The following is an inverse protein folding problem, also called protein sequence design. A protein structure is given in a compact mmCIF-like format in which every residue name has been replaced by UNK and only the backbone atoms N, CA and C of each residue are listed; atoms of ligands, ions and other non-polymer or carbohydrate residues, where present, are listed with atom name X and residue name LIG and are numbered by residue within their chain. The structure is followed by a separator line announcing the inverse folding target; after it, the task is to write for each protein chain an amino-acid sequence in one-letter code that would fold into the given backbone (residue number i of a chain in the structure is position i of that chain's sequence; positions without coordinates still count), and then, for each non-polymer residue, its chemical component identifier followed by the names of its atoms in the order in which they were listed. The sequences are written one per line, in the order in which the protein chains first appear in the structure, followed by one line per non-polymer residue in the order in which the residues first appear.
data_IF_964686549678
#
_entry.id   IF_964686549678
#
_cell.length_a   1.000
_cell.length_b   1.000
_cell.length_c   1.000
_cell.angle_alpha   90.00
_cell.angle_beta   90.00
_cell.angle_gamma   90.00
#
_symmetry.space_group_name_H-M   'P 1'
#
loop_
_entity.id
_entity.type
_entity.pdbx_description
1 polymer ?
#
# COMPACT_ATOMS: atom_id res chain seq x y z
N UNK A 1 26.52 -11.13 -18.51
CA UNK A 1 27.78 -10.09 -18.95
C UNK A 1 27.16 -8.83 -18.70
N UNK A 2 28.12 -7.72 -17.86
CA UNK A 2 28.22 -6.38 -17.34
C UNK A 2 27.16 -5.76 -18.55
N UNK A 3 25.74 -4.81 -18.22
CA UNK A 3 25.49 -3.46 -18.71
C UNK A 3 24.61 -2.22 -17.45
N UNK A 4 25.80 -2.45 -16.39
CA UNK A 4 25.63 -1.79 -15.36
C UNK A 4 27.03 -0.69 -14.84
N UNK A 5 27.95 -1.22 -16.29
CA UNK A 5 28.86 -0.12 -16.07
C UNK A 5 28.91 1.51 -15.47
N UNK A 6 29.56 1.74 -13.98
CA UNK A 6 30.18 2.40 -14.28
C UNK A 6 30.05 3.91 -14.56
N UNK A 7 29.72 4.47 -14.01
CA UNK A 7 30.16 5.97 -13.98
C UNK A 7 31.00 6.15 -12.51
N UNK A 8 32.25 5.52 -12.76
CA UNK A 8 33.43 5.69 -11.84
C UNK A 8 33.50 7.28 -10.61
N UNK A 9 33.13 7.20 -9.60
CA UNK A 9 33.51 8.08 -8.99
C UNK A 9 34.11 7.08 -7.55
N UNK A 10 35.32 7.60 -7.04
CA UNK A 10 36.30 6.78 -6.00
C UNK A 10 35.70 7.17 -4.89
N UNK A 11 34.35 7.29 -4.34
CA UNK A 11 33.26 6.95 -3.39
C UNK A 11 32.60 6.07 -3.47
N UNK A 12 32.29 4.50 -3.04
CA UNK A 12 31.41 3.78 -3.42
C UNK A 12 30.10 4.13 -3.58
N UNK A 13 30.33 3.28 -4.97
CA UNK A 13 28.85 3.70 -6.04
C UNK A 13 27.47 3.67 -5.51
N UNK A 14 26.95 4.78 -5.28
CA UNK A 14 25.12 4.83 -5.14
C UNK A 14 24.84 4.23 -6.40
N UNK A 15 24.84 2.85 -6.67
CA UNK A 15 23.81 2.62 -7.95
C UNK A 15 22.93 3.65 -8.16
N UNK A 16 23.12 4.26 -9.34
CA UNK A 16 21.34 5.04 -9.48
C UNK A 16 20.25 4.21 -9.28
N UNK A 17 20.23 2.96 -9.49
CA UNK A 17 19.06 1.94 -9.71
C UNK A 17 18.06 2.21 -8.22
N UNK A 18 18.48 1.98 -7.19
CA UNK A 18 18.30 2.39 -5.86
C UNK A 18 16.95 3.63 -5.68
N UNK A 19 17.86 4.70 -6.09
CA UNK A 19 18.14 6.27 -6.14
C UNK A 19 16.68 6.34 -6.94
N UNK A 20 16.34 5.77 -8.03
CA UNK A 20 15.45 5.62 -9.24
C UNK A 20 14.12 5.02 -8.32
N UNK A 21 14.13 4.15 -7.87
CA UNK A 21 13.45 3.38 -7.36
C UNK A 21 12.92 4.23 -6.45
N UNK A 22 13.47 4.68 -5.25
CA UNK A 22 13.05 5.53 -3.95
C UNK A 22 12.51 6.54 -4.51
N UNK A 23 12.31 7.31 -5.96
CA UNK A 23 11.98 8.29 -6.72
C UNK A 23 10.59 7.87 -7.19
N UNK A 24 10.69 7.18 -7.47
CA UNK A 24 9.04 6.06 -8.39
C UNK A 24 8.47 6.26 -7.27
N UNK A 25 8.93 5.33 -6.36
CA UNK A 25 8.06 5.10 -4.89
C UNK A 25 7.36 6.40 -4.38
N UNK A 26 8.32 7.43 -4.08
CA UNK A 26 7.62 8.58 -3.57
C UNK A 26 6.91 9.43 -4.55
N UNK A 27 7.02 9.26 -5.60
CA UNK A 27 6.20 10.11 -6.91
C UNK A 27 4.78 8.96 -6.49
N UNK A 28 4.45 8.19 -6.53
CA UNK A 28 3.66 7.20 -5.94
C UNK A 28 2.65 7.91 -4.72
N UNK A 29 3.10 7.89 -3.89
CA UNK A 29 2.81 8.21 -2.66
C UNK A 29 2.37 10.08 -2.49
N UNK A 30 2.95 10.65 -3.34
CA UNK A 30 2.80 12.21 -3.54
C UNK A 30 1.68 11.82 -4.61
N UNK A 31 1.17 11.41 -5.43
CA UNK A 31 -0.02 11.18 -6.19
C UNK A 31 -1.15 11.08 -5.56
N UNK A 32 -0.62 9.85 -4.70
CA UNK A 32 -1.75 9.37 -3.65
C UNK A 32 -2.37 10.62 -2.82
N UNK A 33 -1.19 11.25 -2.06
CA UNK A 33 -1.77 12.56 -1.76
C UNK A 33 -2.52 13.34 -2.32
N UNK A 34 -2.54 14.40 -3.42
CA UNK A 34 -2.58 15.28 -4.18
C UNK A 34 -3.87 14.87 -4.82
N UNK A 35 -3.93 13.53 -5.75
CA UNK A 35 -4.93 13.04 -7.01
C UNK A 35 -5.97 12.09 -6.25
N UNK A 36 -5.66 11.35 -5.36
CA UNK A 36 -6.87 10.57 -4.32
C UNK A 36 -8.08 11.37 -4.46
N UNK A 37 -7.86 12.37 -3.49
CA UNK A 37 -9.06 13.60 -2.94
C UNK A 37 -9.69 14.48 -4.16
N UNK A 38 -8.54 14.46 -5.59
CA UNK A 38 -9.23 15.70 -6.43
C UNK A 38 -10.10 14.66 -7.51
N UNK A 39 -9.45 13.39 -7.75
CA UNK A 39 -10.44 12.63 -8.29
C UNK A 39 -11.51 11.58 -7.67
N UNK A 40 -11.66 11.69 -6.60
CA UNK A 40 -12.83 11.85 -5.13
C UNK A 40 -13.53 12.35 -5.58
N UNK A 41 -13.54 14.07 -5.42
CA UNK A 41 -14.68 14.84 -6.05
C UNK A 41 -14.71 14.99 -7.45
N UNK A 42 -13.89 14.67 -7.92
CA UNK A 42 -14.32 14.72 -9.36
C UNK A 42 -15.33 13.73 -9.83
N UNK A 43 -15.09 12.40 -9.31
CA UNK A 43 -15.84 11.33 -9.94
C UNK A 43 -17.11 11.96 -8.70
N UNK A 44 -17.02 12.76 -7.81
CA UNK A 44 -18.73 13.11 -7.10
C UNK A 44 -19.36 14.05 -7.82
N UNK A 45 -18.81 14.51 -8.84
CA UNK A 45 -19.64 15.76 -10.01
C UNK A 45 -20.05 14.56 -11.09
N UNK A 46 -19.28 13.48 -11.48
CA UNK A 46 -19.66 12.83 -12.58
C UNK A 46 -21.43 12.16 -12.85
N UNK A 47 -22.08 12.45 -13.69
CA UNK A 47 -23.72 11.74 -14.43
C UNK A 47 -23.96 11.18 -15.28
N UNK A 48 -23.19 9.89 -15.44
CA UNK A 48 -23.79 8.89 -16.09
C UNK A 48 -24.91 7.91 -16.21
N UNK A 49 -25.26 6.92 -17.08
CA UNK A 49 -25.99 6.18 -16.83
C UNK A 49 -25.52 4.57 -16.51
N UNK A 50 -24.26 4.67 -16.09
CA UNK A 50 -23.86 3.84 -15.22
C UNK A 50 -23.62 4.38 -13.80
N UNK A 51 -24.10 4.79 -13.80
CA UNK A 51 -23.65 5.32 -12.10
C UNK A 51 -23.02 6.85 -11.98
N UNK A 52 -22.24 7.04 -10.43
CA UNK A 52 -21.84 8.01 -10.72
C UNK A 52 -20.33 8.10 -10.66
N UNK A 53 -19.37 6.80 -10.04
CA UNK A 53 -18.31 6.06 -10.15
C UNK A 53 -17.91 5.41 -10.71
N UNK A 54 -19.01 4.09 -11.03
CA UNK A 54 -18.07 3.42 -12.04
C UNK A 54 -17.97 3.85 -13.48
N UNK A 55 -18.26 4.88 -14.37
CA UNK A 55 -17.16 5.26 -15.33
C UNK A 55 -15.99 5.33 -15.07
N UNK A 56 -15.70 5.97 -14.04
CA UNK A 56 -14.03 6.13 -13.99
C UNK A 56 -13.47 4.96 -14.08
N UNK A 57 -13.87 3.87 -13.27
CA UNK A 57 -13.38 2.14 -13.14
C UNK A 57 -12.93 1.74 -14.84
N UNK A 58 -14.02 1.89 -15.53
CA UNK A 58 -14.44 1.20 -16.58
C UNK A 58 -13.93 1.95 -17.50
N UNK A 59 -13.48 3.09 -17.80
CA UNK A 59 -12.27 3.53 -18.85
C UNK A 59 -10.72 3.91 -17.64
N UNK A 60 -10.76 3.79 -16.20
CA UNK A 60 -9.08 3.79 -15.95
C UNK A 60 -8.70 2.85 -15.77
N UNK A 61 -9.69 1.58 -14.95
CA UNK A 61 -8.64 0.46 -15.62
C UNK A 61 -8.42 -0.41 -16.37
N UNK A 62 -8.71 -0.62 -17.72
CA UNK A 62 -8.58 -0.96 -18.76
C UNK A 62 -7.46 -0.08 -19.11
N UNK A 63 -7.30 0.56 -19.06
CA UNK A 63 -6.47 2.13 -19.54
C UNK A 63 -5.06 1.79 -18.55
N UNK A 64 -5.06 1.18 -17.63
CA UNK A 64 -4.23 0.68 -16.37
C UNK A 64 -3.35 -0.20 -16.86
N UNK A 65 -4.09 -1.04 -16.91
CA UNK A 65 -4.02 -2.78 -17.25
C UNK A 65 -3.00 -2.68 -19.01
N UNK A 66 -3.46 -2.12 -19.73
CA UNK A 66 -2.79 -1.47 -20.53
C UNK A 66 -1.03 -0.91 -20.52
N UNK A 67 -1.66 0.06 -19.51
CA UNK A 67 -0.18 0.57 -19.64
C UNK A 67 1.13 -0.34 -18.76
N UNK A 68 0.42 -1.25 -17.58
CA UNK A 68 0.72 -2.25 -16.78
C UNK A 68 1.83 -3.49 -17.48
N UNK A 69 1.34 -3.68 -18.70
CA UNK A 69 1.84 -4.91 -19.35
C UNK A 69 2.64 -4.46 -20.27
N UNK A 70 2.51 -2.86 -20.88
CA UNK A 70 3.71 -2.66 -21.88
C UNK A 70 4.79 -2.03 -20.95
N UNK A 71 4.84 -1.67 -19.86
CA UNK A 71 5.76 -1.75 -19.08
C UNK A 71 7.21 -2.71 -19.18
N UNK A 72 7.03 -3.99 -19.04
CA UNK A 72 7.94 -5.00 -19.30
C UNK A 72 8.76 -4.31 -20.31
N UNK A 73 7.55 -4.90 -21.65
CA UNK A 73 8.34 -4.72 -22.96
C UNK A 73 8.90 -3.45 -23.25
N UNK A 74 8.77 -2.24 -23.13
CA UNK A 74 9.64 -1.54 -23.00
C UNK A 74 10.95 -1.38 -22.56
N UNK A 75 10.90 -1.93 -21.00
CA UNK A 75 11.89 -1.91 -20.07
C UNK A 75 12.89 -3.08 -21.08
N UNK A 76 12.39 -4.35 -21.29
CA UNK A 76 13.44 -5.37 -21.92
C UNK A 76 13.61 -4.99 -23.47
N UNK A 77 12.80 -4.46 -24.64
CA UNK A 77 12.86 -4.53 -25.78
C UNK A 77 13.59 -2.50 -26.30
N UNK A 78 13.14 -1.89 -25.43
CA UNK A 78 14.12 -0.70 -25.51
C UNK A 78 14.66 -0.03 -25.14
N UNK A 79 15.35 -0.78 -23.81
CA UNK A 79 16.26 -0.79 -22.97
C UNK A 79 16.58 0.49 -22.95
N UNK A 80 15.44 1.55 -22.81
CA UNK A 80 14.96 3.39 -22.45
C UNK A 80 14.78 3.33 -20.72
N UNK A 81 15.63 3.95 -20.18
CA UNK A 81 15.08 4.15 -18.95
C UNK A 81 14.27 4.84 -18.70
N UNK A 82 14.23 6.25 -19.52
CA UNK A 82 13.29 7.61 -20.03
C UNK A 82 11.94 6.85 -20.35
N UNK A 83 11.74 6.20 -21.47
CA UNK A 83 10.44 5.89 -21.92
C UNK A 83 9.58 4.55 -20.99
N UNK A 84 10.67 3.77 -19.73
CA UNK A 84 10.22 3.07 -18.83
C UNK A 84 9.69 4.12 -17.87
N UNK A 85 10.30 4.69 -17.14
CA UNK A 85 9.56 5.71 -16.48
C UNK A 85 8.80 6.72 -17.01
N UNK A 86 8.34 7.16 -17.57
CA UNK A 86 6.89 7.79 -18.63
C UNK A 86 5.99 6.86 -18.17
N UNK A 87 6.42 5.54 -19.06
CA UNK A 87 5.12 4.56 -18.99
C UNK A 87 4.27 4.23 -17.24
N UNK A 88 5.82 3.93 -16.28
CA UNK A 88 5.24 3.81 -14.99
C UNK A 88 4.74 5.22 -14.66
N UNK A 89 5.06 6.19 -14.41
CA UNK A 89 4.20 7.91 -14.04
C UNK A 89 2.73 7.60 -14.76
N UNK A 90 2.92 7.62 -15.75
CA UNK A 90 1.11 6.82 -16.91
C UNK A 90 0.84 6.38 -15.93
N UNK A 91 0.96 5.40 -15.78
CA UNK A 91 0.13 3.50 -15.21
C UNK A 91 -0.17 4.33 -13.33
N UNK A 92 0.78 5.32 -13.04
CA UNK A 92 0.29 5.51 -11.35
C UNK A 92 -0.42 6.61 -11.51
N UNK A 93 -0.40 7.81 -12.58
CA UNK A 93 -1.63 8.78 -12.54
C UNK A 93 -3.09 8.03 -12.86
N UNK A 94 -3.12 6.93 -13.97
CA UNK A 94 -4.08 7.17 -14.56
C UNK A 94 -4.65 5.75 -13.25
N UNK A 95 -4.04 4.81 -12.19
CA UNK A 95 -4.52 4.38 -11.46
C UNK A 95 -4.91 5.12 -10.60
N UNK A 96 -4.70 5.99 -10.24
CA UNK A 96 -5.18 7.58 -9.42
C UNK A 96 -6.68 7.87 -9.65
N UNK A 97 -6.94 7.63 -11.17
CA UNK A 97 -8.31 7.63 -11.08
C UNK A 97 -9.16 7.38 -10.72
N UNK A 98 -9.02 6.00 -10.90
CA UNK A 98 -10.26 5.10 -10.44
C UNK A 98 -9.58 4.48 -9.23
N UNK A 99 -8.91 4.49 -8.57
CA UNK A 99 -8.52 3.93 -7.40
C UNK A 99 -8.96 4.62 -6.02
N UNK A 100 -9.28 6.25 -6.33
CA UNK A 100 -10.20 6.74 -5.24
C UNK A 100 -11.88 6.53 -5.56
N UNK A 101 -12.20 6.35 -6.44
CA UNK A 101 -13.79 5.84 -6.84
C UNK A 101 -13.73 4.65 -6.66
N UNK A 102 -13.12 3.55 -6.50
CA UNK A 102 -13.37 2.26 -5.95
C UNK A 102 -13.55 2.38 -4.89
N UNK A 103 -12.79 2.96 -3.61
CA UNK A 103 -12.70 3.04 -2.53
C UNK A 103 -13.75 3.46 -1.91
N UNK A 104 -14.49 4.63 -2.42
CA UNK A 104 -15.44 5.08 -2.23
C UNK A 104 -16.68 4.41 -2.25
N UNK A 105 -16.49 3.34 -3.69
CA UNK A 105 -18.06 2.61 -3.67
C UNK A 105 -18.62 2.14 -2.32
N UNK A 106 -17.61 1.53 -2.03
CA UNK A 106 -18.13 0.82 -0.40
C UNK A 106 -19.02 1.69 0.36
N UNK A 107 -18.62 2.51 1.17
CA UNK A 107 -19.23 3.52 2.09
C UNK A 107 -20.81 3.91 1.29
N UNK A 108 -20.95 3.84 0.13
CA UNK A 108 -22.25 4.60 -1.02
C UNK A 108 -23.12 3.16 -1.11
N UNK A 109 -22.26 2.24 -1.40
CA UNK A 109 -23.81 1.09 -1.36
C UNK A 109 -23.91 0.01 -0.56
N UNK A 110 -22.99 -0.04 0.82
CA UNK A 110 -22.92 -0.70 1.99
C UNK A 110 -23.61 0.27 3.05
N UNK A 111 -25.13 -0.84 3.37
CA UNK A 111 -25.74 0.11 4.31
C UNK A 111 -24.80 0.19 5.70
N UNK A 112 -25.25 1.47 6.47
CA UNK A 112 -24.47 1.83 7.67
C UNK A 112 -24.36 0.86 8.49
N UNK A 113 -25.13 -0.54 8.92
CA UNK A 113 -24.56 -1.46 9.64
C UNK A 113 -24.10 -2.31 9.72
N UNK A 114 -23.87 -2.73 8.11
CA UNK A 114 -22.69 -3.50 7.71
C UNK A 114 -21.48 -2.80 7.45
N UNK A 115 -21.34 -1.91 7.32
CA UNK A 115 -20.28 -1.12 7.15
C UNK A 115 -18.93 -1.56 7.58
N UNK A 116 -18.93 -2.18 8.68
CA UNK A 116 -17.69 -2.75 9.37
C UNK A 116 -17.41 -3.83 8.69
N UNK A 117 -18.49 -4.82 8.59
CA UNK A 117 -17.63 -6.27 7.94
C UNK A 117 -17.75 -6.23 6.54
N UNK A 118 -18.01 -4.96 5.64
CA UNK A 118 -17.80 -4.39 4.40
C UNK A 118 -16.02 -3.93 4.05
N UNK A 119 -16.02 -3.32 5.51
CA UNK A 119 -14.44 -2.76 5.43
C UNK A 119 -13.49 -4.08 5.57
N UNK A 120 -14.08 -5.07 6.61
CA UNK A 120 -13.64 -6.11 6.84
C UNK A 120 -13.34 -7.18 5.63
N UNK A 121 -13.91 -6.84 4.37
CA UNK A 121 -13.97 -7.91 3.03
C UNK A 121 -12.67 -6.72 2.10
N UNK A 122 -13.06 -5.65 2.22
CA UNK A 122 -12.16 -5.23 1.45
C UNK A 122 -10.21 -5.27 2.04
N UNK A 123 -10.35 -5.04 3.25
CA UNK A 123 -9.33 -5.38 4.32
C UNK A 123 -8.85 -6.78 3.87
N UNK A 124 -9.96 -7.56 3.45
CA UNK A 124 -9.23 -9.05 3.34
C UNK A 124 -8.74 -9.71 1.74
N UNK A 125 -9.52 -8.76 0.87
CA UNK A 125 -9.42 -8.81 -0.50
C UNK A 125 -7.57 -8.18 -0.68
N UNK A 126 -7.74 -6.89 -0.28
CA UNK A 126 -6.62 -6.29 -0.12
C UNK A 126 -5.42 -7.37 -0.16
N UNK A 127 -5.53 -7.83 0.84
CA UNK A 127 -4.64 -8.73 1.51
C UNK A 127 -4.01 -10.08 0.73
N UNK A 128 -5.79 -10.89 -0.12
CA UNK A 128 -5.38 -11.27 -1.29
C UNK A 128 -4.60 -10.78 -2.37
N UNK A 129 -4.96 -10.06 -2.75
CA UNK A 129 -4.51 -9.03 -3.67
C UNK A 129 -3.08 -8.82 -3.68
N UNK A 130 -2.03 -8.34 -2.32
CA UNK A 130 -1.34 -8.36 -2.06
C UNK A 130 -0.22 -9.45 -2.17
N UNK A 131 -1.01 -10.71 -1.32
CA UNK A 131 -0.28 -12.01 -1.76
C UNK A 131 -0.35 -12.61 -3.04
N UNK A 132 -1.70 -12.34 -4.02
CA UNK A 132 -1.30 -12.46 -5.21
C UNK A 132 -0.08 -11.67 -6.50
N UNK A 133 0.23 -10.58 -6.03
CA UNK A 133 0.97 -9.52 -6.10
C UNK A 133 2.27 -10.23 -5.77
N UNK A 134 2.67 -10.70 -4.53
CA UNK A 134 3.91 -11.42 -3.95
C UNK A 134 4.44 -12.53 -4.65
N UNK A 135 3.59 -13.41 -4.49
CA UNK A 135 3.56 -14.58 -5.82
C UNK A 135 3.65 -15.01 -7.23
N UNK A 136 3.16 -13.74 -7.77
CA UNK A 136 3.04 -13.55 -9.22
C UNK A 136 4.54 -14.10 -9.97
N UNK A 137 5.23 -13.55 -9.91
CA UNK A 137 6.58 -14.17 -10.17
C UNK A 137 6.55 -15.72 -9.86
N UNK A 138 6.61 -16.40 -9.03
CA UNK A 138 6.71 -17.56 -8.86
C UNK A 138 5.80 -18.69 -9.17
N UNK A 139 4.58 -17.93 -9.30
CA UNK A 139 2.96 -18.12 -10.13
C UNK A 139 3.44 -18.41 -11.99
N UNK A 140 3.89 -17.45 -12.38
CA UNK A 140 4.22 -17.44 -13.72
C UNK A 140 5.31 -18.31 -13.99
N UNK A 141 6.32 -18.13 -13.16
CA UNK A 141 7.75 -19.08 -13.49
C UNK A 141 7.57 -20.62 -13.16
N UNK A 142 6.20 -20.99 -12.75
CA UNK A 142 5.66 -22.34 -12.07
C UNK A 142 5.34 -22.74 -13.26
N UNK A 143 4.28 -22.03 -13.70
CA UNK A 143 3.29 -22.04 -15.00
C UNK A 143 4.46 -22.82 -16.28
N UNK A 144 5.04 -21.55 -16.58
CA UNK A 144 6.16 -21.22 -17.54
C UNK A 144 7.18 -22.70 -17.96
N UNK A 145 7.33 -22.82 -16.89
CA UNK A 145 8.51 -24.09 -16.76
C UNK A 145 7.85 -25.57 -17.00
N UNK A 146 6.39 -25.48 -16.27
CA UNK A 146 5.60 -26.27 -16.62
C UNK A 146 5.22 -26.79 -18.14
N UNK A 147 4.77 -25.20 -18.72
CA UNK A 147 4.75 -25.87 -19.97
C UNK A 147 6.07 -25.81 -20.84
N UNK A 148 6.79 -25.62 -20.65
CA UNK A 148 8.68 -25.73 -21.75
C UNK A 148 8.80 -27.12 -20.96
N UNK A 149 8.69 -27.46 -20.16
CA UNK A 149 9.35 -29.00 -19.78
C UNK A 149 10.64 -28.59 -18.85
N UNK A 150 11.32 -27.03 -18.81
CA UNK A 150 12.32 -26.72 -18.40
C UNK A 150 12.02 -26.54 -16.86
N UNK A 151 13.10 -26.75 -16.33
CA UNK A 151 13.42 -26.67 -14.45
C UNK A 151 14.12 -25.25 -14.31
N UNK A 152 13.05 -24.82 -13.08
CA UNK A 152 13.62 -22.97 -12.75
C UNK A 152 15.05 -23.11 -12.56
N UNK A 153 15.84 -23.99 -12.28
CA UNK A 153 17.26 -24.68 -11.66
C UNK A 153 18.41 -24.44 -12.71
N UNK A 154 17.77 -24.75 -14.11
CA UNK A 154 18.19 -25.42 -15.22
C UNK A 154 19.17 -23.52 -15.73
N UNK A 155 20.19 -23.89 -16.42
CA UNK A 155 21.34 -22.73 -17.02
C UNK A 155 20.05 -21.73 -18.33
N UNK A 156 19.25 -22.89 -18.16
CA UNK A 156 18.64 -22.36 -19.51
C UNK A 156 17.33 -21.30 -19.05
N UNK A 157 17.01 -21.42 -18.24
CA UNK A 157 15.69 -20.49 -17.92
C UNK A 157 16.53 -19.04 -17.08
N UNK A 158 16.12 -17.99 -17.88
CA UNK A 158 16.38 -16.68 -17.88
C UNK A 158 15.37 -16.10 -16.63
N UNK A 159 15.12 -15.75 -15.88
CA UNK A 159 14.14 -14.86 -15.49
C UNK A 159 13.37 -13.76 -15.63
N UNK A 160 14.38 -12.82 -16.65
CA UNK A 160 13.83 -11.95 -18.29
C UNK A 160 12.83 -12.55 -18.80
N UNK A 161 12.88 -14.12 -19.42
CA UNK A 161 11.74 -14.41 -20.27
C UNK A 161 10.38 -14.68 -19.91
N UNK A 162 10.52 -14.71 -17.85
CA UNK A 162 9.07 -14.65 -17.77
C UNK A 162 8.59 -13.21 -16.69
N UNK A 163 9.01 -12.48 -16.81
CA UNK A 163 8.87 -11.24 -16.45
C UNK A 163 7.85 -10.52 -17.05
N UNK A 164 7.68 -10.12 -18.42
CA UNK A 164 6.53 -9.57 -18.81
C UNK A 164 5.15 -10.48 -19.07
N UNK A 165 5.16 -11.52 -18.82
CA UNK A 165 4.23 -12.81 -17.94
C UNK A 165 3.96 -12.18 -16.32
N UNK A 166 4.66 -12.15 -15.80
CA UNK A 166 3.93 -11.56 -14.30
C UNK A 166 2.97 -10.38 -14.24
N UNK A 167 3.85 -8.90 -14.98
CA UNK A 167 2.88 -7.64 -15.11
C UNK A 167 1.53 -7.79 -16.04
N UNK A 168 1.47 -9.36 -17.14
CA UNK A 168 0.26 -9.78 -17.83
C UNK A 168 -0.51 -10.51 -16.99
N UNK A 169 0.15 -11.69 -15.92
CA UNK A 169 -1.10 -11.89 -15.10
C UNK A 169 -1.93 -10.79 -13.91
N UNK A 170 -1.14 -9.71 -13.53
CA UNK A 170 -1.64 -8.29 -12.59
C UNK A 170 -2.44 -7.54 -13.76
N UNK A 171 -2.30 -7.48 -15.25
CA UNK A 171 -3.27 -6.87 -15.74
C UNK A 171 -4.76 -7.45 -16.13
N UNK A 172 -4.36 -8.67 -16.45
CA UNK A 172 -5.46 -9.75 -16.16
C UNK A 172 -6.35 -9.40 -15.48
N UNK A 173 -5.72 -9.72 -13.98
CA UNK A 173 -6.50 -9.60 -12.86
C UNK A 173 -7.02 -8.36 -12.15
N UNK A 174 -6.57 -7.10 -13.12
CA UNK A 174 -7.17 -5.72 -13.12
C UNK A 174 -8.09 -5.88 -13.87
N UNK A 175 -8.28 -6.58 -15.13
CA UNK A 175 -9.51 -6.32 -15.90
C UNK A 175 -10.31 -7.11 -15.04
N UNK A 176 -10.06 -8.11 -15.24
CA UNK A 176 -11.42 -9.52 -14.91
C UNK A 176 -12.34 -7.98 -13.38
N UNK A 177 -11.02 -7.83 -12.35
CA UNK A 177 -11.59 -7.33 -11.35
C UNK A 177 -12.87 -6.01 -11.90
N UNK A 178 -12.53 -4.99 -12.38
CA UNK A 178 -13.59 -4.51 -13.26
C UNK A 178 -14.71 -5.08 -14.24
N UNK A 179 -14.52 -6.01 -14.72
CA UNK A 179 -15.38 -6.64 -15.66
C UNK A 179 -16.24 -6.87 -14.00
N UNK A 180 -16.10 -7.93 -13.22
CA UNK A 180 -16.90 -8.24 -11.87
C UNK A 180 -18.04 -6.66 -11.04
N UNK A 181 -16.97 -5.78 -10.99
CA UNK A 181 -17.70 -4.24 -10.70
C UNK A 181 -18.70 -3.90 -12.04
N UNK A 182 -18.18 -4.58 -13.70
CA UNK A 182 -19.01 -3.85 -14.19
C UNK A 182 -20.59 -4.34 -14.65
N UNK A 183 -20.46 -5.67 -14.22
CA UNK A 183 -21.41 -6.91 -14.22
C UNK A 183 -22.44 -6.60 -12.97
N UNK A 184 -21.84 -6.80 -11.69
CA UNK A 184 -22.26 -7.35 -10.87
C UNK A 184 -22.80 -6.16 -9.34
N UNK A 185 -22.00 -5.47 -9.84
CA UNK A 185 -22.39 -3.67 -8.87
C UNK A 185 -22.84 -2.68 -9.59
N UNK A 186 -24.47 -2.66 -9.72
CA UNK A 186 -25.51 -2.09 -10.21
C UNK A 186 -25.24 -0.53 -9.31
N UNK A 187 -25.12 0.41 -9.69
CA UNK A 187 -24.95 1.84 -9.16
C UNK A 187 -26.20 2.15 -9.67
N UNK A 188 -27.35 2.22 -9.12
CA UNK A 188 -28.71 3.67 -9.78
C UNK A 188 -28.15 4.40 -10.62
N UNK A 189 -28.96 4.38 -11.79
CA UNK A 189 -28.88 5.41 -12.49
C UNK A 189 -28.89 7.11 -12.13
N UNK A 190 -27.75 7.83 -11.70
CA UNK A 190 -27.65 9.05 -11.48
C UNK A 190 -28.30 10.19 -12.12
N UNK A 191 -28.11 10.14 -13.24
CA UNK A 191 -29.07 10.87 -14.51
C UNK A 191 -30.61 10.83 -13.78
N UNK A 192 -31.01 9.93 -13.24
CA UNK A 192 -32.55 10.08 -12.38
C UNK A 192 -32.80 11.06 -11.31
N UNK A 193 -31.69 10.23 -10.58
CA UNK A 193 -31.65 10.98 -9.01
C UNK A 193 -31.40 12.17 -9.01
N UNK A 194 -30.38 12.30 -10.08
CA UNK A 194 -29.93 14.39 -10.21
C UNK A 194 -31.42 14.82 -10.71
N UNK A 195 -32.51 14.23 -11.74
CA UNK A 195 -33.52 15.03 -11.96
C UNK A 195 -34.59 15.13 -11.07
N UNK A 196 -34.74 14.17 -9.58
CA UNK A 196 -35.62 13.95 -8.70
C UNK A 196 -34.99 14.91 -7.77
N UNK A 197 -33.73 15.10 -7.27
CA UNK A 197 -32.90 15.89 -7.21
C UNK A 197 -33.02 17.44 -7.13
N UNK A 198 -33.23 17.68 -8.52
CA UNK A 198 -33.66 18.41 -8.78
C UNK A 198 -34.62 19.52 -8.82
N UNK A 199 -35.70 18.32 -8.80
CA UNK A 199 -36.98 19.03 -8.14
C UNK A 199 -37.81 19.00 -6.72
N UNK A 200 -36.35 18.22 -6.15
CA UNK A 200 -36.86 18.46 -4.38
C UNK A 200 -35.84 19.53 -3.89
N UNK A 201 -34.68 19.51 -4.86
CA UNK A 201 -34.07 20.52 -4.82
C UNK A 201 -34.42 22.14 -3.61
N UNK A 202 -35.74 22.55 -3.40
CA UNK A 202 -36.29 23.54 -3.23
C UNK A 202 -36.51 23.10 -1.37
N UNK A 203 -36.68 21.92 -0.99
CA UNK A 203 -36.38 22.24 0.54
C UNK A 203 -35.16 21.51 1.08
N UNK A 204 -34.74 20.84 0.77
CA UNK A 204 -33.07 20.50 1.06
C UNK A 204 -32.08 21.36 1.05
N UNK A 205 -32.27 22.53 0.53
CA UNK A 205 -30.96 23.64 0.51
C UNK A 205 -31.13 23.59 2.33
N UNK A 206 -32.30 24.22 3.00
CA UNK A 206 -32.17 24.25 4.46
C UNK A 206 -31.91 23.43 5.53
N UNK A 207 -32.59 22.22 5.13
CA UNK A 207 -31.41 20.65 5.63
C UNK A 207 -29.86 20.85 5.44
N UNK A 208 -29.52 21.15 4.33
CA UNK A 208 -27.97 21.25 3.89
C UNK A 208 -27.41 22.45 4.62
N UNK A 209 -27.99 23.17 4.81
CA UNK A 209 -27.38 24.58 5.42
C UNK A 209 -27.31 24.26 6.93
N UNK A 210 -28.12 23.82 7.64
CA UNK A 210 -29.02 23.26 8.82
C UNK A 210 -27.62 22.11 9.70
N UNK A 211 -27.04 21.35 8.56
CA UNK A 211 -26.28 19.99 8.46
C UNK A 211 -25.36 20.71 8.32
N UNK A 212 -24.99 21.78 7.83
CA UNK A 212 -23.59 22.17 7.52
C UNK A 212 -23.13 23.37 8.50
N UNK A 213 -24.31 24.06 8.77
CA UNK A 213 -23.92 24.80 10.13
C UNK A 213 -23.70 24.22 11.47
N UNK A 214 -24.55 23.00 11.93
CA UNK A 214 -24.02 22.06 13.06
C UNK A 214 -22.56 21.78 12.85
N UNK A 215 -22.71 20.92 11.13
CA UNK A 215 -20.86 20.20 11.59
C UNK A 215 -19.85 21.69 11.61
N UNK A 216 -20.35 22.58 11.17
CA UNK A 216 -19.28 23.50 11.89
C UNK A 216 -18.97 23.99 13.06
N UNK A 217 -20.37 23.96 13.80
CA UNK A 217 -20.21 24.73 15.16
C UNK A 217 -20.15 23.51 15.55
N UNK A 218 -19.92 22.02 15.76
CA UNK A 218 -19.46 21.29 16.09
C UNK A 218 -17.54 21.40 16.01
N UNK A 219 -17.18 21.31 14.87
CA UNK A 219 -15.74 21.81 14.55
C UNK A 219 -15.42 23.02 15.30
N UNK A 220 -16.37 24.31 15.33
CA UNK A 220 -15.76 25.20 16.20
C UNK A 220 -15.59 24.56 17.79
N UNK A 221 -16.93 24.26 18.56
CA UNK A 221 -16.78 24.12 19.64
C UNK A 221 -15.69 23.01 20.13
N UNK A 222 -15.08 21.91 18.88
CA UNK A 222 -13.96 20.98 19.27
C UNK A 222 -12.68 21.88 18.84
N UNK A 223 -12.63 22.83 18.02
CA UNK A 223 -11.52 23.93 18.09
C UNK A 223 -11.57 24.43 19.38
N UNK A 224 -12.32 24.89 19.82
CA UNK A 224 -12.65 25.97 21.20
C UNK A 224 -11.95 25.11 22.67
N UNK A 225 -12.40 23.85 22.05
CA UNK A 225 -11.27 22.99 23.84
C UNK A 225 -10.07 22.32 23.25
N UNK A 226 -9.08 23.68 23.53
CA UNK A 226 -8.10 23.93 23.19
C UNK A 226 -7.56 22.64 23.83
N UNK A 227 -6.31 21.63 23.02
CA UNK A 227 -5.60 21.07 24.03
C UNK A 227 -4.65 21.54 24.66
N UNK A 228 -4.51 21.35 25.79
CA UNK A 228 -3.34 22.00 27.11
C UNK A 228 -2.13 21.51 26.14
N UNK A 229 -0.96 22.84 25.98
CA UNK A 229 0.18 23.12 25.38
C UNK A 229 0.99 21.30 25.91
N UNK A 230 1.16 21.03 27.30
CA UNK A 230 1.40 19.23 27.34
C UNK A 230 1.04 18.38 26.20
N UNK A 231 -0.32 17.96 26.07
CA UNK A 231 -1.21 17.38 25.02
C UNK A 231 -0.90 17.57 23.59
N UNK A 232 -0.35 18.44 23.26
CA UNK A 232 -0.10 19.61 21.54
C UNK A 232 1.34 18.96 21.62
N UNK A 233 2.31 19.32 23.22
CA UNK A 233 3.19 18.90 22.55
C UNK A 233 3.51 17.22 22.32
N UNK A 234 2.74 16.67 23.43
CA UNK A 234 3.23 14.60 23.09
C UNK A 234 2.21 14.95 22.05
N UNK A 235 1.07 15.15 21.08
CA UNK A 235 0.85 14.75 20.26
C UNK A 235 1.50 14.79 18.61
N UNK A 236 2.32 16.14 19.17
CA UNK A 236 3.25 16.47 18.40
C UNK A 236 4.65 15.69 17.87
N UNK A 237 4.51 15.06 18.79
CA UNK A 237 6.14 14.07 19.17
C UNK A 237 5.54 12.64 18.57
N UNK A 238 4.10 12.44 18.97
CA UNK A 238 3.67 11.06 18.36
C UNK A 238 3.39 11.56 17.08
N UNK A 239 3.05 11.91 16.41
CA UNK A 239 2.69 12.24 14.98
C UNK A 239 4.52 12.27 14.57
N UNK A 240 5.34 12.87 14.61
CA UNK A 240 6.74 12.85 14.33
C UNK A 240 7.35 11.29 13.91
N UNK A 241 7.03 10.27 15.67
CA UNK A 241 7.24 9.02 15.75
C UNK A 241 6.44 8.47 14.91
N UNK A 242 5.27 8.50 14.76
CA UNK A 242 4.47 7.80 13.47
C UNK A 242 4.83 7.75 12.15
N UNK A 243 5.45 9.19 11.72
CA UNK A 243 5.65 9.67 10.30
C UNK A 243 7.33 8.80 10.29
N UNK A 244 8.06 9.17 11.06
CA UNK A 244 9.51 8.00 11.26
C UNK A 244 9.06 6.80 11.40
N UNK A 245 8.53 6.02 11.57
CA UNK A 245 7.94 4.86 11.39
C UNK A 245 7.27 4.08 10.22
N UNK A 246 6.30 4.64 9.98
CA UNK A 246 6.06 4.75 8.23
C UNK A 246 6.63 4.84 7.56
N UNK A 247 7.90 6.36 7.81
CA UNK A 247 9.32 6.00 6.36
C UNK A 247 10.16 5.28 6.62
N UNK A 248 10.30 4.18 7.97
CA UNK A 248 11.03 3.11 7.84
C UNK A 248 10.34 1.81 7.31
N UNK A 249 9.21 2.08 7.55
CA UNK A 249 8.28 0.69 7.17
C UNK A 249 8.28 0.67 5.73
N UNK A 250 8.20 1.83 4.83
CA UNK A 250 8.17 1.75 3.47
C UNK A 250 9.37 1.75 3.01
N UNK A 251 10.72 2.12 3.60
CA UNK A 251 11.56 1.80 2.80
C UNK A 251 12.38 0.63 2.98
N UNK A 252 12.05 -0.11 4.05
CA UNK A 252 12.11 -1.31 3.89
C UNK A 252 10.99 -2.26 2.94
N UNK A 253 9.55 -2.34 2.98
CA UNK A 253 8.95 -2.93 2.11
C UNK A 253 9.59 -2.49 0.51
N UNK A 254 10.06 -1.18 0.03
CA UNK A 254 10.24 -0.78 -1.06
C UNK A 254 11.33 -1.62 -1.38
N UNK A 255 13.06 -1.62 -0.95
CA UNK A 255 13.93 -2.19 -0.99
C UNK A 255 14.22 -3.32 -0.75
N UNK A 256 13.40 -3.62 0.33
CA UNK A 256 13.68 -5.67 0.34
C UNK A 256 13.88 -6.34 -0.48
N UNK A 257 13.34 -6.46 -1.33
CA UNK A 257 13.23 -7.35 -2.77
C UNK A 257 14.69 -6.94 -3.01
N UNK A 258 15.27 -5.81 -3.46
CA UNK A 258 16.45 -5.03 -3.80
C UNK A 258 17.60 -5.76 -2.86
N UNK A 259 17.93 -5.29 -1.47
CA UNK A 259 18.45 -5.72 -0.12
C UNK A 259 18.92 -7.45 -0.26
N UNK A 260 17.49 -8.00 -0.84
CA UNK A 260 17.92 -9.35 -0.19
C UNK A 260 18.56 -9.92 -2.03
N UNK A 261 18.26 -9.73 -2.93
CA UNK A 261 19.21 -9.91 -4.18
C UNK A 261 20.54 -9.39 -4.28
N UNK A 262 20.93 -8.32 -4.11
CA UNK A 262 22.12 -7.70 -3.95
C UNK A 262 22.89 -7.66 -3.13
N UNK A 263 22.56 -7.78 -1.44
CA UNK A 263 23.24 -7.91 -0.50
C UNK A 263 23.48 -9.72 0.27
N UNK A 264 21.76 -10.00 0.45
CA UNK A 264 21.99 -11.55 0.43
C UNK A 264 22.01 -12.37 -0.28
N UNK A 265 22.28 -11.97 -1.69
CA UNK A 265 22.72 -12.80 -2.59
C UNK A 265 21.62 -14.24 -2.86
N UNK A 266 20.22 -14.17 -2.40
CA UNK A 266 19.13 -14.27 -2.92
C UNK A 266 18.59 -14.50 -4.05
N UNK A 267 18.07 -15.42 -4.21
CA UNK A 267 17.01 -15.40 -5.62
C UNK A 267 15.63 -14.86 -5.30
N UNK A 268 14.94 -14.53 -6.69
CA UNK A 268 13.89 -13.53 -6.00
C UNK A 268 12.83 -14.28 -5.50
N UNK A 269 12.98 -15.54 -5.80
CA UNK A 269 11.68 -16.41 -4.71
C UNK A 269 12.08 -16.61 -3.65
N UNK A 270 13.62 -16.29 -2.99
CA UNK A 270 13.92 -16.89 -1.86
C UNK A 270 13.81 -15.33 -0.86
N UNK A 271 13.99 -14.20 -1.38
CA UNK A 271 13.06 -13.13 -1.23
C UNK A 271 11.75 -12.68 -1.01
N UNK A 272 11.01 -13.02 -1.98
CA UNK A 272 9.58 -13.62 -1.80
C UNK A 272 8.98 -14.57 -0.58
N UNK A 273 10.06 -15.66 -0.15
CA UNK A 273 9.91 -16.25 1.04
C UNK A 273 9.87 -15.22 2.18
N UNK A 274 10.27 -14.95 2.42
CA UNK A 274 11.60 -13.72 3.31
C UNK A 274 10.27 -12.31 4.08
N UNK A 275 10.33 -12.20 2.23
CA UNK A 275 8.95 -11.07 2.63
C UNK A 275 7.55 -11.87 3.45
N UNK A 276 6.98 -13.27 2.69
CA UNK A 276 6.32 -13.90 3.27
C UNK A 276 5.89 -13.95 4.56
N UNK A 277 7.16 -14.59 4.76
CA UNK A 277 7.44 -14.64 6.80
C UNK A 277 7.14 -13.98 7.65
N UNK A 278 8.10 -12.64 6.95
CA UNK A 278 7.71 -11.23 7.95
C UNK A 278 6.32 -10.99 7.70
N UNK A 279 5.75 -10.76 6.48
CA UNK A 279 3.70 -10.88 6.89
C UNK A 279 3.13 -11.49 7.46
N UNK A 280 3.54 -12.74 7.59
CA UNK A 280 2.62 -13.84 8.12
C UNK A 280 3.03 -13.98 9.74
N UNK A 281 3.95 -13.52 9.90
CA UNK A 281 4.66 -13.08 11.76
C UNK A 281 4.05 -11.65 12.18
N UNK A 282 3.93 -11.03 11.05
CA UNK A 282 3.38 -9.70 11.57
C UNK A 282 1.54 -9.83 11.80
N UNK A 283 1.24 -11.04 10.75
CA UNK A 283 -0.11 -11.18 10.98
C UNK A 283 -0.71 -11.72 11.87
N UNK A 284 -0.26 -13.01 12.24
CA UNK A 284 -0.03 -13.67 13.84
C UNK A 284 0.31 -12.98 15.18
N UNK A 285 0.64 -12.04 15.34
CA UNK A 285 0.93 -10.84 16.25
C UNK A 285 0.07 -9.77 15.94
N UNK A 286 -0.77 -9.75 15.23
CA UNK A 286 -1.81 -8.91 15.50
C UNK A 286 -2.80 -9.15 16.48
N UNK A 287 -3.16 -9.74 17.00
CA UNK A 287 -4.31 -10.39 17.99
C UNK A 287 -3.51 -10.32 19.56
N UNK A 288 -2.50 -11.00 19.88
CA UNK A 288 -1.62 -10.66 21.16
C UNK A 288 -1.05 -9.25 21.28
N UNK A 289 -1.10 -8.57 20.00
CA UNK A 289 -0.33 -7.13 20.03
C UNK A 289 -1.43 -6.34 20.48
N UNK A 290 -2.87 -6.23 20.12
CA UNK A 290 -3.67 -5.87 20.26
C UNK A 290 -4.31 -6.07 21.99
N UNK A 291 -4.01 -7.41 22.12
CA UNK A 291 -4.22 -7.83 23.78
C UNK A 291 -3.55 -7.18 24.85
N UNK A 292 -2.03 -7.13 24.09
CA UNK A 292 -0.95 -6.79 25.30
C UNK A 292 -1.39 -5.51 25.29
N UNK A 293 -1.79 -4.25 24.74
CA UNK A 293 -1.35 -3.24 24.27
C UNK A 293 -2.28 -2.74 25.34
N UNK A 294 -3.75 -3.64 25.69
CA UNK A 294 -5.01 -3.44 26.77
C UNK A 294 -4.26 -3.73 27.80
N UNK A 295 -3.76 -4.68 27.99
CA UNK A 295 -3.14 -5.59 29.35
C UNK A 295 -2.27 -4.58 29.98
N UNK A 296 -0.89 -4.13 29.54
CA UNK A 296 0.41 -3.47 29.76
C UNK A 296 0.10 -1.81 29.61
N UNK A 297 -0.76 -1.28 28.62
CA UNK A 297 -0.60 -0.52 28.50
C UNK A 297 -0.35 -0.19 26.96
N UNK A 298 -0.33 0.59 26.21
CA UNK A 298 -0.30 1.23 24.27
C UNK A 298 1.13 1.51 24.55
N UNK A 299 1.85 2.41 25.09
CA UNK A 299 3.10 2.87 25.47
C UNK A 299 4.02 1.90 25.36
N UNK A 300 3.53 1.16 26.80
CA UNK A 300 4.92 0.21 26.95
C UNK A 300 4.88 -0.80 25.85
N UNK A 301 3.77 -1.55 24.87
CA UNK A 301 3.68 -2.03 24.10
C UNK A 301 4.23 -1.49 22.59
N UNK A 302 4.21 -0.36 22.50
CA UNK A 302 5.41 -0.08 21.34
C UNK A 302 6.53 0.07 21.83
N UNK A 303 7.06 0.66 23.01
CA UNK A 303 8.34 0.61 23.34
C UNK A 303 9.02 -0.77 23.57
N UNK A 304 8.55 -1.40 23.95
CA UNK A 304 8.50 -3.30 23.77
C UNK A 304 8.95 -3.56 22.23
N UNK A 305 7.85 -3.59 21.36
CA UNK A 305 7.62 -3.61 19.87
C UNK A 305 9.02 -2.76 19.59
N UNK A 306 9.70 -1.77 19.92
CA UNK A 306 10.45 -1.30 19.21
C UNK A 306 12.21 -1.71 19.74
N UNK A 307 12.22 -1.91 20.87
CA UNK A 307 13.67 -2.59 21.56
C UNK A 307 13.68 -3.58 20.75
N UNK A 308 12.71 -5.34 20.58
CA UNK A 308 13.26 -6.04 20.36
C UNK A 308 12.91 -5.78 18.91
N UNK A 309 12.58 -5.13 17.72
CA UNK A 309 12.73 -4.76 16.81
C UNK A 309 14.15 -4.51 16.46
N UNK A 310 15.07 -3.34 17.03
CA UNK A 310 16.06 -3.12 16.77
C UNK A 310 17.05 -3.80 17.34
N UNK A 311 16.89 -4.86 18.36
CA UNK A 311 17.85 -5.57 18.60
C UNK A 311 17.84 -6.92 17.95
N UNK A 312 16.64 -7.57 17.66
CA UNK A 312 16.87 -8.55 16.26
C UNK A 312 17.72 -8.33 15.20
N UNK A 313 17.24 -7.53 14.39
CA UNK A 313 18.43 -6.66 13.23
C UNK A 313 19.76 -6.15 13.41
N UNK A 314 19.96 -5.57 15.01
CA UNK A 314 21.04 -5.16 15.46
C UNK A 314 21.56 -6.46 15.81
N UNK A 315 21.45 -7.45 16.20
CA UNK A 315 22.09 -9.09 16.28
C UNK A 315 22.82 -9.38 14.84
N UNK A 316 21.42 -9.84 14.01
CA UNK A 316 21.92 -9.98 12.43
C UNK A 316 22.77 -9.38 11.88
N UNK A 317 23.30 -7.46 12.05
CA UNK A 317 23.92 -6.97 11.59
C UNK A 317 25.08 -6.95 11.87
N UNK A 318 25.40 -7.18 13.60
CA UNK A 318 26.86 -7.46 14.20
C UNK A 318 27.24 -8.88 13.37
N UNK A 319 26.38 -9.84 13.66
CA UNK A 319 26.86 -11.03 12.91
C UNK A 319 27.20 -11.12 11.59
N UNK A 320 26.66 -10.76 10.84
CA UNK A 320 27.06 -10.37 9.68
C UNK A 320 28.53 -9.56 9.11
N UNK A 321 28.23 -8.78 9.82
CA UNK A 321 30.08 -7.57 10.17
C UNK A 321 31.19 -8.83 10.73
N UNK A 322 30.80 -9.63 11.32
CA UNK A 322 31.52 -10.40 12.08
C UNK A 322 31.96 -11.72 10.93
N UNK A 323 31.43 -12.07 9.59
CA UNK A 323 31.41 -12.55 8.80
C UNK A 323 30.96 -14.49 9.73
N UNK A 324 30.29 -14.81 10.02
CA UNK A 324 29.62 -15.80 10.69
C UNK A 324 28.53 -16.45 10.16
N UNK A 325 29.10 -16.87 9.06
CA UNK A 325 28.19 -16.97 8.12
C UNK A 325 26.41 -18.51 8.25
N UNK A 326 26.69 -19.05 8.48
CA UNK A 326 26.17 -20.30 9.06
C UNK A 326 25.01 -19.23 10.15
N UNK A 327 25.78 -18.48 11.01
CA UNK A 327 24.93 -18.34 12.46
C UNK A 327 23.82 -16.74 11.53
N UNK A 328 24.70 -15.72 10.77
CA UNK A 328 23.99 -14.71 10.27
C UNK A 328 22.71 -15.17 9.34
N UNK A 329 23.06 -16.63 8.40
CA UNK A 329 21.96 -17.24 7.66
C UNK A 329 20.68 -17.70 8.70
N UNK A 330 20.95 -18.35 9.90
CA UNK A 330 19.75 -18.27 10.55
C UNK A 330 19.05 -17.44 11.43
N UNK A 331 19.68 -15.87 11.69
CA UNK A 331 19.36 -15.32 12.36
C UNK A 331 18.67 -13.97 11.71
N UNK A 332 19.02 -13.86 10.51
CA UNK A 332 18.15 -13.53 9.68
C UNK A 332 16.76 -13.63 9.32
N UNK A 333 16.14 -15.14 9.53
CA UNK A 333 15.26 -15.58 9.23
C UNK A 333 14.27 -15.44 11.02
N UNK A 334 15.02 -15.26 11.93
CA UNK A 334 14.77 -15.29 13.50
C UNK A 334 14.24 -13.61 13.56
N UNK A 335 15.09 -12.77 12.65
CA UNK A 335 15.04 -11.25 12.39
C UNK A 335 13.76 -10.95 12.00
N UNK A 336 13.24 -11.45 10.62
CA UNK A 336 12.35 -11.34 9.99
C UNK A 336 10.52 -11.94 10.26
N UNK A 337 10.81 -13.22 11.30
CA UNK A 337 10.01 -13.22 12.18
C UNK A 337 9.45 -12.95 13.41
N UNK A 338 10.85 -12.32 14.05
CA UNK A 338 10.78 -11.55 15.39
C UNK A 338 10.28 -9.92 15.24
N UNK A 339 10.89 -9.46 13.93
CA UNK A 339 10.45 -8.28 13.09
C UNK A 339 9.48 -7.99 12.64
N UNK A 340 8.69 -9.13 12.44
CA UNK A 340 7.79 -8.71 11.49
C UNK A 340 6.97 -8.79 12.90
N UNK A 341 6.97 -9.96 14.13
CA UNK A 341 5.60 -9.79 15.16
C UNK A 341 6.02 -8.40 16.01
N UNK A 342 7.44 -7.68 16.03
CA UNK A 342 7.55 -6.57 16.92
C UNK A 342 6.99 -5.27 15.91
N UNK A 343 7.19 -5.06 14.54
CA UNK A 343 6.78 -4.17 13.98
C UNK A 343 5.11 -4.23 14.20
N UNK A 344 4.22 -5.61 14.62
CA UNK A 344 2.84 -5.22 14.84
C UNK A 344 2.55 -4.84 16.02
N UNK A 345 3.28 -4.78 17.23
CA UNK A 345 3.26 -4.51 18.34
C UNK A 345 2.75 -2.58 18.21
N UNK A 346 4.02 -2.56 17.14
CA UNK A 346 4.01 -0.78 17.01
C UNK A 346 2.77 -0.54 16.20
N UNK A 347 2.06 -1.31 15.24
CA UNK A 347 1.71 -0.54 14.04
C UNK A 347 0.15 -0.96 14.92
N UNK A 348 -0.70 -1.72 15.59
CA UNK A 348 -1.79 -1.87 16.03
C UNK A 348 -2.09 -0.84 17.10
N UNK A 349 -1.26 -0.62 18.26
CA UNK A 349 -1.32 -0.17 19.59
C UNK A 349 -1.23 1.43 19.05
N UNK A 350 -0.55 2.16 17.74
CA UNK A 350 -0.14 3.68 17.73
C UNK A 350 -1.76 4.25 17.36
N UNK A 351 -2.68 3.47 16.41
CA UNK A 351 -3.48 4.49 15.74
C UNK A 351 -4.62 5.24 17.42
N UNK A 352 -4.87 3.57 18.05
CA UNK A 352 -5.71 4.00 19.42
C UNK A 352 -4.55 5.11 20.19
N UNK A 353 -3.44 4.67 20.31
CA UNK A 353 -2.80 5.70 21.47
C UNK A 353 -2.73 7.34 21.07
N UNK A 354 -2.84 7.85 19.21
CA UNK A 354 -2.93 8.72 19.09
C UNK A 354 -4.34 9.62 19.07
N UNK A 355 -5.82 8.44 19.39
CA UNK A 355 -6.69 8.48 19.48
C UNK A 355 -6.84 8.70 20.94
N UNK A 356 -6.24 8.19 22.02
CA UNK A 356 -6.45 8.30 23.54
C UNK A 356 -6.11 9.62 23.64
N UNK A 357 -4.74 10.43 23.02
CA UNK A 357 -4.29 11.39 23.31
C UNK A 357 -5.24 12.68 23.02
N UNK A 358 -5.34 12.43 21.38
CA UNK A 358 -6.36 13.01 20.73
C UNK A 358 -7.92 13.17 21.32
N UNK A 359 -8.27 12.57 21.94
CA UNK A 359 -9.67 12.49 22.89
C UNK A 359 -10.73 11.49 21.43
N UNK A 360 -11.22 10.54 21.66
CA UNK A 360 -11.91 10.00 21.32
C UNK A 360 -13.32 10.78 20.57
N UNK A 361 -13.21 11.86 20.91
CA UNK A 361 -13.92 13.56 21.18
C UNK A 361 -13.62 14.08 19.52
N UNK A 362 -11.98 14.15 19.83
CA UNK A 362 -11.47 14.79 18.61
C UNK A 362 -11.22 14.19 17.28
N UNK A 363 -12.15 13.29 17.36
CA UNK A 363 -11.50 12.08 15.44
C UNK A 363 -12.07 12.72 14.58
N UNK A 364 -10.86 13.55 13.63
CA UNK A 364 -11.81 14.04 12.52
C UNK A 364 -11.64 15.55 12.82
N UNK A 365 -10.97 16.37 13.26
CA UNK A 365 -10.83 17.93 13.56
C UNK A 365 -9.76 18.75 13.12
N UNK A 366 -8.45 17.61 12.75
CA UNK A 366 -7.09 17.44 12.63
C UNK A 366 -7.23 17.19 10.63
#
# INVERSE_FOLDING_TARGET
EANGEDVGTAAGGITLVPLFIGIIMTFDNIFGVIFQPTFGKLSDNTHSRLGKRRPFVVYGAPISALLFAIIPIIAVKFNSLGFTMLFIIMFVFVMSLWRAPVVALMPDLTPNELRSEGNAVINLMGGIGSALGLFAGTIVTAIYCAAMGISSKSPEFDEYDTFPYVFLLGAAVMIIGMLVILFFVKEPDSRLKLKADMAEAADEEAKRKAEKEAKKAEKERMKAEKLNPGERRSLVFMLMGLFFLFCGTNAISTFFALFAAEILHKTTAQATIMTTAFAAASALAALPAGWLGKKIGRKKTILGGLFIFVLAFAAYLITHILGIDALSGALIWVALIVGGAANMFITVNTLPLVLEIGGIDKVGTY
#
